data_IF_734905019242
#
_entry.id   IF_734905019242
#
_cell.length_a   1.000
_cell.length_b   1.000
_cell.length_c   1.000
_cell.angle_alpha   90.00
_cell.angle_beta   90.00
_cell.angle_gamma   90.00
#
_symmetry.space_group_name_H-M   'P 1'
#
loop_
_entity.id
_entity.type
_entity.pdbx_description
1 polymer ?
#
# COMPACT_ATOMS: atom_id res chain seq x y z
N UNK A 1 13.07 -9.02 -21.99
CA UNK A 1 11.42 -7.69 -22.58
C UNK A 1 12.34 -7.11 -21.58
N UNK A 2 11.81 -5.58 -21.39
CA UNK A 2 12.44 -4.47 -20.40
C UNK A 2 11.06 -3.71 -20.34
N UNK A 3 10.71 -3.45 -18.64
CA UNK A 3 9.82 -2.81 -18.75
C UNK A 3 10.15 -1.41 -17.69
N UNK A 4 9.96 -0.18 -17.84
CA UNK A 4 10.30 0.92 -17.45
C UNK A 4 9.37 1.48 -16.69
N UNK A 5 9.40 1.83 -15.33
CA UNK A 5 8.81 1.97 -14.07
C UNK A 5 9.23 3.54 -13.66
N UNK A 6 8.56 4.36 -13.07
CA UNK A 6 8.95 5.74 -12.62
C UNK A 6 8.36 5.79 -11.14
N UNK A 7 9.48 6.14 -10.74
CA UNK A 7 9.32 6.39 -8.90
C UNK A 7 8.63 7.94 -8.61
N UNK A 8 8.19 7.96 -7.29
CA UNK A 8 7.92 9.33 -7.22
C UNK A 8 8.07 9.59 -5.09
N UNK A 9 8.62 10.46 -4.68
CA UNK A 9 8.81 10.55 -3.47
C UNK A 9 7.33 12.30 -2.89
N UNK A 10 6.12 11.76 -2.19
CA UNK A 10 5.53 12.41 -1.94
C UNK A 10 5.80 13.01 -0.56
N UNK A 11 6.04 13.99 -0.37
CA UNK A 11 6.26 14.57 1.45
C UNK A 11 5.46 15.57 1.67
N UNK A 12 4.51 15.10 2.62
CA UNK A 12 3.63 16.46 3.41
C UNK A 12 3.93 16.43 4.77
N UNK A 13 3.27 17.42 5.55
CA UNK A 13 3.49 17.40 6.80
C UNK A 13 3.43 16.74 7.91
N UNK A 14 2.70 15.52 6.99
CA UNK A 14 2.56 14.23 8.71
C UNK A 14 3.29 13.29 8.21
N UNK A 15 3.43 13.36 6.82
CA UNK A 15 3.67 11.55 6.34
C UNK A 15 4.87 11.37 5.30
N UNK A 16 5.77 10.70 4.63
CA UNK A 16 6.29 10.80 3.38
C UNK A 16 5.92 9.03 3.28
N UNK A 17 5.77 8.92 1.47
CA UNK A 17 5.24 8.04 0.60
C UNK A 17 6.49 7.99 -0.62
N UNK A 18 6.82 6.59 -0.98
CA UNK A 18 7.28 6.73 -2.03
C UNK A 18 6.53 5.69 -2.82
N UNK A 19 5.81 5.50 -3.89
CA UNK A 19 5.46 5.14 -4.69
C UNK A 19 6.03 4.64 -6.22
N UNK A 20 5.84 3.78 -7.43
CA UNK A 20 6.21 3.29 -8.33
C UNK A 20 4.94 3.42 -9.17
N UNK A 21 5.13 4.49 -10.47
CA UNK A 21 4.15 3.81 -11.39
C UNK A 21 4.68 3.09 -12.20
N UNK A 22 3.63 2.18 -13.10
CA UNK A 22 4.32 1.38 -14.33
C UNK A 22 4.23 2.45 -15.43
N UNK A 23 4.59 2.51 -16.45
CA UNK A 23 4.49 3.62 -17.09
C UNK A 23 3.74 3.43 -18.60
N UNK A 24 4.10 1.87 -18.96
CA UNK A 24 3.07 1.84 -20.02
C UNK A 24 1.45 1.44 -19.62
N UNK A 25 1.15 1.66 -18.46
CA UNK A 25 -0.54 1.95 -18.22
C UNK A 25 -0.81 3.33 -17.24
N UNK A 26 0.15 3.75 -16.84
CA UNK A 26 0.33 4.43 -15.81
C UNK A 26 -0.58 4.56 -14.53
N UNK A 27 0.08 3.26 -14.36
CA UNK A 27 -0.80 2.72 -12.91
C UNK A 27 -0.15 2.13 -11.95
N UNK A 28 -0.62 2.82 -10.33
CA UNK A 28 0.50 2.46 -9.47
C UNK A 28 0.48 0.89 -9.04
N UNK A 29 1.72 0.83 -8.59
CA UNK A 29 2.09 -0.45 -8.76
C UNK A 29 2.87 -0.98 -7.41
N UNK A 30 3.21 0.02 -6.75
CA UNK A 30 4.33 0.10 -5.31
C UNK A 30 3.88 1.34 -4.40
N UNK A 31 3.33 0.91 -3.59
CA UNK A 31 2.88 2.36 -2.40
C UNK A 31 3.77 2.15 -1.18
N UNK A 32 5.23 2.75 -0.80
CA UNK A 32 5.57 2.45 0.78
C UNK A 32 5.45 3.65 1.42
N UNK A 33 5.12 3.59 3.19
CA UNK A 33 5.03 4.83 4.25
C UNK A 33 6.80 4.76 4.97
N UNK A 34 6.74 6.21 5.18
CA UNK A 34 8.33 6.47 5.64
C UNK A 34 9.35 7.45 4.79
N UNK A 35 10.16 7.85 5.42
CA UNK A 35 11.41 8.53 4.52
C UNK A 35 12.47 8.59 4.89
N UNK A 36 13.32 8.55 4.29
CA UNK A 36 15.10 8.30 4.46
C UNK A 36 15.73 7.54 3.39
N UNK A 37 15.01 7.71 1.89
CA UNK A 37 15.99 6.47 0.69
C UNK A 37 15.26 4.92 1.08
N UNK A 38 14.88 4.39 1.84
CA UNK A 38 14.47 3.04 2.20
C UNK A 38 13.62 2.85 1.14
N UNK A 39 12.14 3.53 0.88
CA UNK A 39 11.53 3.22 -0.16
C UNK A 39 12.18 2.77 -1.20
N UNK A 40 13.13 3.56 -1.63
CA UNK A 40 13.60 3.38 -3.06
C UNK A 40 14.87 2.16 -3.07
N UNK A 41 15.22 1.74 -1.95
CA UNK A 41 15.92 0.54 -1.64
C UNK A 41 14.81 -0.41 -1.36
N UNK A 42 14.41 -0.75 -0.93
CA UNK A 42 13.09 -1.83 -0.78
C UNK A 42 12.45 -2.16 -2.21
N UNK A 43 12.04 -1.02 -2.90
CA UNK A 43 11.49 -1.10 -4.14
C UNK A 43 12.37 -2.19 -4.96
N UNK A 44 14.20 -1.23 -5.16
CA UNK A 44 14.62 -1.96 -6.09
C UNK A 44 14.80 -3.39 -5.36
N UNK A 45 15.31 -3.93 -4.47
CA UNK A 45 14.89 -5.28 -4.28
C UNK A 45 13.95 -6.00 -4.41
N UNK A 46 12.65 -5.48 -4.17
CA UNK A 46 11.74 -6.18 -4.44
C UNK A 46 11.49 -6.36 -6.15
N UNK A 47 11.40 -5.26 -6.77
CA UNK A 47 11.77 -5.44 -8.23
C UNK A 47 12.77 -6.53 -8.87
N UNK A 48 13.75 -5.78 -8.49
CA UNK A 48 14.81 -7.62 -8.95
C UNK A 48 14.62 -9.07 -8.25
N UNK A 49 13.67 -8.92 -7.16
CA UNK A 49 12.92 -10.37 -7.04
C UNK A 49 12.55 -10.71 -8.55
N UNK A 50 11.01 -9.79 -8.53
CA UNK A 50 10.07 -9.96 -9.28
C UNK A 50 10.75 -10.52 -10.82
N UNK A 51 11.90 -9.35 -11.12
CA UNK A 51 12.66 -9.87 -12.39
C UNK A 51 13.25 -10.86 -13.08
N UNK A 52 13.76 -11.78 -11.54
CA UNK A 52 13.79 -12.98 -11.33
C UNK A 52 13.13 -14.04 -11.67
N UNK A 53 11.56 -13.63 -11.30
CA UNK A 53 10.92 -14.53 -11.57
C UNK A 53 9.76 -14.44 -12.37
N UNK A 54 9.87 -13.01 -13.30
CA UNK A 54 9.33 -13.11 -14.29
C UNK A 54 9.74 -13.11 -15.73
N UNK A 55 10.89 -13.02 -15.25
CA UNK A 55 11.85 -13.20 -16.67
C UNK A 55 11.97 -11.43 -17.77
N UNK A 56 11.25 -10.40 -16.48
CA UNK A 56 11.43 -9.12 -17.18
C UNK A 56 11.85 -8.61 -16.56
N UNK A 57 12.82 -7.34 -16.91
CA UNK A 57 13.64 -6.40 -16.64
C UNK A 57 12.88 -5.48 -16.31
N UNK A 58 12.84 -5.12 -14.53
CA UNK A 58 12.06 -3.70 -14.29
C UNK A 58 13.22 -2.67 -14.43
N UNK A 59 12.59 -1.82 -14.48
CA UNK A 59 13.70 -0.46 -14.54
C UNK A 59 13.55 0.56 -13.90
N UNK A 60 13.57 1.15 -12.77
CA UNK A 60 13.16 2.04 -11.63
C UNK A 60 14.01 3.73 -12.06
N UNK A 61 12.60 4.52 -12.65
CA UNK A 61 13.63 5.91 -12.99
C UNK A 61 13.06 6.70 -12.32
N UNK A 62 13.78 7.58 -11.61
CA UNK A 62 13.48 8.98 -11.02
C UNK A 62 12.50 9.68 -11.73
N UNK A 63 11.28 9.74 -11.15
CA UNK A 63 10.01 10.73 -11.95
C UNK A 63 10.09 11.88 -11.44
N UNK A 64 10.16 13.19 -12.33
CA UNK A 64 9.82 14.74 -11.94
C UNK A 64 7.96 14.79 -12.00
N UNK A 65 7.35 15.53 -11.60
CA UNK A 65 6.31 15.66 -11.22
C UNK A 65 6.09 16.84 -12.35
N UNK A 66 6.75 17.72 -12.85
CA UNK A 66 6.27 18.35 -13.64
C UNK A 66 6.17 18.06 -15.11
N UNK A 67 6.89 16.66 -15.31
CA UNK A 67 6.63 16.09 -16.89
C UNK A 67 5.95 14.95 -16.26
N UNK A 68 5.53 14.99 -15.24
CA UNK A 68 4.32 13.68 -15.47
C UNK A 68 2.71 13.96 -16.26
N UNK A 69 2.43 12.57 -16.78
CA UNK A 69 1.06 13.26 -17.41
C UNK A 69 -0.13 13.19 -16.83
N UNK A 70 -1.16 13.09 -16.69
CA UNK A 70 -2.31 13.57 -15.93
C UNK A 70 -2.60 13.30 -15.09
N UNK A 71 -2.81 11.51 -15.47
CA UNK A 71 -3.21 10.22 -14.97
C UNK A 71 -1.74 10.36 -13.45
N UNK A 72 -0.98 10.36 -13.76
CA UNK A 72 0.31 10.15 -12.59
C UNK A 72 0.06 11.47 -11.94
N UNK A 73 -0.23 12.40 -12.09
CA UNK A 73 -0.55 13.71 -11.63
C UNK A 73 -1.31 13.57 -10.25
N UNK A 74 -2.51 12.81 -10.96
CA UNK A 74 -4.04 12.78 -10.44
C UNK A 74 -3.63 11.80 -8.80
N UNK A 75 -3.01 10.64 -9.58
CA UNK A 75 -2.30 9.56 -8.28
C UNK A 75 -1.72 10.58 -6.97
N UNK A 76 -0.39 11.06 -7.11
CA UNK A 76 0.56 11.72 -6.49
C UNK A 76 -0.40 12.98 -5.65
N UNK A 77 -1.45 13.42 -6.03
CA UNK A 77 -2.63 14.39 -5.45
C UNK A 77 -3.55 13.61 -4.60
N UNK A 78 -3.74 12.27 -4.63
CA UNK A 78 -4.59 11.80 -4.42
C UNK A 78 -3.89 10.89 -3.15
N UNK A 79 -2.56 10.62 -3.16
CA UNK A 79 -1.60 10.16 -2.29
C UNK A 79 -1.15 11.03 -1.29
N UNK A 80 -0.89 12.26 -1.74
CA UNK A 80 -0.68 13.55 -0.74
C UNK A 80 -2.07 13.97 0.07
N UNK A 81 -3.40 14.22 -0.73
CA UNK A 81 -4.47 14.18 0.18
C UNK A 81 -4.72 13.40 0.88
N UNK A 82 -4.61 11.43 0.46
CA UNK A 82 -5.03 10.85 2.10
C UNK A 82 -4.17 10.90 2.88
N UNK A 83 -2.78 11.29 2.95
CA UNK A 83 -1.53 11.96 4.01
C UNK A 83 -1.90 12.94 4.75
N UNK A 84 -2.59 13.80 3.98
CA UNK A 84 -3.24 14.90 4.68
C UNK A 84 -4.34 15.03 5.53
N UNK A 85 -5.67 14.30 5.01
CA UNK A 85 -7.05 13.94 5.10
C UNK A 85 -7.59 13.04 5.34
N UNK A 86 -6.69 11.70 5.40
CA UNK A 86 -8.32 10.34 5.11
C UNK A 86 -8.83 10.14 4.00
N UNK A 87 -8.84 11.21 2.80
CA UNK A 87 -9.81 11.10 2.01
C UNK A 87 -9.21 9.75 1.23
N UNK A 88 -10.00 8.38 0.77
CA UNK A 88 -9.74 7.31 0.31
C UNK A 88 -9.08 7.22 -1.14
N UNK A 89 -7.99 6.50 -1.39
CA UNK A 89 -7.24 6.57 -2.57
C UNK A 89 -8.65 5.60 -3.80
N UNK A 90 -8.86 6.36 -4.42
CA UNK A 90 -9.58 6.06 -5.94
C UNK A 90 -9.18 5.61 -7.17
N UNK A 91 -7.88 5.42 -6.89
CA UNK A 91 -6.89 5.70 -8.17
C UNK A 91 -6.89 4.21 -8.42
N UNK A 92 -6.15 4.21 -10.47
CA UNK A 92 -5.98 3.33 -11.12
C UNK A 92 -4.66 2.34 -10.29
N UNK A 93 -4.64 1.46 -9.67
CA UNK A 93 -3.80 0.64 -9.75
C UNK A 93 -3.42 -1.14 -10.00
N UNK A 94 -2.67 -1.46 -10.29
CA UNK A 94 -2.37 -2.62 -10.41
C UNK A 94 -1.33 -3.82 -9.56
N UNK A 95 -1.83 -4.99 -9.21
CA UNK A 95 -1.35 -5.83 -8.20
C UNK A 95 0.04 -6.67 -9.51
N UNK A 96 1.22 -6.05 -9.38
CA UNK A 96 2.31 -6.72 -9.78
C UNK A 96 3.12 -7.64 -8.71
N UNK A 97 2.82 -7.81 -7.71
CA UNK A 97 2.93 -8.53 -6.54
C UNK A 97 1.86 -9.20 -5.91
N UNK A 98 2.78 -10.43 -5.15
CA UNK A 98 1.37 -11.17 -4.57
C UNK A 98 1.14 -12.06 -5.24
N UNK A 99 0.87 -13.43 -4.41
CA UNK A 99 -0.16 -14.65 -4.89
C UNK A 99 -1.17 -14.49 -4.92
N UNK A 100 -2.32 -15.37 -5.69
CA UNK A 100 -3.58 -15.34 -5.89
C UNK A 100 -4.11 -14.96 -4.59
N UNK A 101 -3.55 -16.14 -3.35
CA UNK A 101 -3.97 -15.89 -1.76
C UNK A 101 -3.97 -14.70 -1.38
N UNK A 102 -2.74 -13.97 -1.50
CA UNK A 102 -2.54 -12.87 -1.01
C UNK A 102 -3.21 -11.24 -1.56
N UNK A 103 -3.45 -11.55 -2.92
CA UNK A 103 -4.37 -10.46 -3.79
C UNK A 103 -5.67 -10.79 -3.46
N UNK A 104 -6.34 -11.85 -2.72
CA UNK A 104 -7.66 -12.33 -2.51
C UNK A 104 -7.75 -11.51 -1.06
N UNK A 105 -6.69 -12.04 -0.35
CA UNK A 105 -6.80 -11.19 1.01
C UNK A 105 -6.64 -9.77 1.25
N UNK A 106 -5.77 -9.14 0.21
CA UNK A 106 -5.93 -8.24 0.30
C UNK A 106 -6.79 -7.08 -0.31
N UNK A 107 -7.72 -7.93 -1.36
CA UNK A 107 -9.11 -7.19 -1.97
C UNK A 107 -10.10 -7.53 -0.88
N UNK A 108 -10.35 -8.30 -0.20
CA UNK A 108 -11.05 -8.42 1.06
C UNK A 108 -10.53 -7.03 2.20
N UNK A 109 -9.63 -7.05 2.45
CA UNK A 109 -9.21 -5.88 3.09
C UNK A 109 -9.58 -4.73 2.70
N UNK A 110 -9.26 -4.38 1.65
CA UNK A 110 -10.13 -3.22 0.90
C UNK A 110 -11.33 -2.14 1.55
N UNK A 111 -12.01 -3.34 1.79
CA UNK A 111 -13.32 -3.23 1.72
C UNK A 111 -13.67 -2.88 3.61
N UNK A 112 -12.81 -2.53 3.84
CA UNK A 112 -12.82 -2.21 5.33
C UNK A 112 -12.46 -0.40 5.24
N UNK A 113 -13.76 0.09 5.85
CA UNK A 113 -13.86 1.39 6.03
C UNK A 113 -12.95 2.01 6.69
N UNK A 114 -12.27 3.31 6.69
CA UNK A 114 -11.56 4.29 7.18
C UNK A 114 -12.07 4.89 8.67
N UNK A 115 -11.26 4.58 9.67
CA UNK A 115 -11.46 4.50 11.09
C UNK A 115 -12.39 3.00 11.39
N UNK A 116 -12.50 2.25 10.66
CA UNK A 116 -13.12 1.19 11.08
C UNK A 116 -11.73 0.23 11.36
N UNK A 117 -11.84 -1.14 11.96
CA UNK A 117 -10.32 -2.16 11.70
C UNK A 117 -11.03 -3.53 12.07
N UNK A 118 -10.47 -4.80 11.12
CA UNK A 118 -11.19 -5.79 11.30
C UNK A 118 -9.79 -6.60 11.75
N UNK A 119 -10.38 -7.79 12.16
CA UNK A 119 -9.23 -8.58 13.00
C UNK A 119 -8.68 -9.74 11.72
N UNK A 120 -7.50 -10.47 11.95
CA UNK A 120 -7.08 -11.55 11.05
C UNK A 120 -8.11 -12.64 11.14
N UNK A 121 -8.55 -13.45 11.63
CA UNK A 121 -9.45 -14.51 11.76
C UNK A 121 -10.91 -13.57 11.58
N UNK A 122 -11.47 -12.95 11.03
CA UNK A 122 -12.37 -12.17 10.30
C UNK A 122 -12.27 -11.99 9.41
N UNK A 123 -11.17 -11.71 8.71
CA UNK A 123 -10.63 -11.90 7.01
C UNK A 123 -10.47 -13.31 6.58
N UNK A 124 -9.84 -14.03 7.51
CA UNK A 124 -9.70 -15.70 6.98
C UNK A 124 -11.30 -16.19 6.68
N UNK A 125 -12.48 -16.01 7.68
CA UNK A 125 -13.54 -16.51 7.56
C UNK A 125 -14.13 -15.29 6.17
N UNK A 126 -13.85 -14.54 6.19
CA UNK A 126 -14.47 -13.53 4.85
C UNK A 126 -14.15 -14.45 3.18
N UNK A 127 -12.44 -14.23 3.60
CA UNK A 127 -12.48 -15.35 2.26
C UNK A 127 -12.60 -16.73 1.91
N UNK A 128 -13.53 -17.34 2.99
CA UNK A 128 -13.87 -18.76 2.80
C UNK A 128 -12.77 -19.92 3.60
N UNK A 129 -11.93 -19.15 4.27
CA UNK A 129 -10.80 -20.24 4.96
C UNK A 129 -10.26 -19.87 5.96
N UNK A 130 -11.51 -19.77 6.87
CA UNK A 130 -11.54 -19.79 8.28
C UNK A 130 -10.23 -20.74 9.40
N UNK A 131 -9.59 -21.20 8.87
CA UNK A 131 -8.55 -21.96 9.73
C UNK A 131 -7.24 -21.01 8.84
N UNK A 132 -7.06 -20.16 8.10
CA UNK A 132 -6.25 -19.80 7.47
C UNK A 132 -5.61 -18.92 8.26
N UNK A 133 -6.02 -18.16 9.48
CA UNK A 133 -5.50 -16.40 10.24
C UNK A 133 -4.27 -16.51 10.33
N UNK A 134 -3.24 -17.19 10.86
CA UNK A 134 -1.85 -17.09 10.54
C UNK A 134 -1.23 -16.61 9.28
N UNK A 135 -1.99 -17.51 7.96
CA UNK A 135 -1.29 -16.98 6.35
C UNK A 135 -1.77 -16.07 5.49
N UNK A 136 -3.38 -15.52 6.46
CA UNK A 136 -3.88 -13.95 6.02
C UNK A 136 -3.00 -12.85 7.31
N UNK A 137 -2.38 -13.15 8.20
CA UNK A 137 -1.50 -12.33 9.09
C UNK A 137 -0.24 -12.06 8.03
N UNK A 138 0.32 -13.22 7.44
CA UNK A 138 1.56 -13.01 6.49
C UNK A 138 0.96 -12.36 5.12
N UNK A 139 -0.01 -12.70 4.70
CA UNK A 139 -0.65 -11.86 3.79
C UNK A 139 -0.30 -10.37 3.58
N UNK A 140 -1.01 -10.17 4.72
CA UNK A 140 -1.44 -8.00 4.84
C UNK A 140 -0.21 -7.66 5.10
N UNK A 141 0.98 -8.54 6.10
CA UNK A 141 2.19 -8.09 6.06
C UNK A 141 3.15 -7.86 4.81
N UNK A 142 2.99 -8.84 3.81
CA UNK A 142 3.60 -8.95 2.28
C UNK A 142 2.91 -7.71 1.55
N UNK A 143 1.67 -6.32 1.86
CA UNK A 143 1.48 -5.55 1.30
C UNK A 143 2.64 -4.14 0.84
N UNK A 144 2.65 -4.78 -0.24
CA UNK A 144 3.57 -3.23 -1.57
C UNK A 144 2.48 -2.44 -1.86
N UNK A 145 1.51 -2.03 -1.56
CA UNK A 145 0.58 -1.16 -1.62
C UNK A 145 0.18 -0.44 -0.56
N UNK A 146 0.87 0.54 0.33
CA UNK A 146 0.77 0.65 1.20
C UNK A 146 -0.79 1.53 1.20
N UNK A 147 -1.91 2.02 2.00
CA UNK A 147 -3.25 3.06 2.05
C UNK A 147 -3.88 2.45 1.15
N UNK A 148 -3.65 2.08 -0.19
CA UNK A 148 -4.66 1.37 -1.25
C UNK A 148 -5.16 -0.08 -0.32
N UNK A 149 -4.26 -0.77 -0.35
CA UNK A 149 -4.27 -2.04 0.13
C UNK A 149 -4.52 -1.29 1.89
N UNK A 150 -5.50 -1.26 2.66
CA UNK A 150 -5.22 -0.56 4.35
C UNK A 150 -5.16 -1.24 4.86
N UNK A 151 -4.14 -2.34 5.37
CA UNK A 151 -3.09 -2.84 6.03
C UNK A 151 -3.37 -2.66 7.57
N UNK A 152 -3.19 -1.21 7.87
CA UNK A 152 -2.68 -0.42 9.09
C UNK A 152 -4.43 -0.71 10.04
N UNK A 153 -5.87 -1.28 8.79
CA UNK A 153 -7.02 -2.11 9.88
C UNK A 153 -6.86 -3.00 10.38
N UNK A 154 -6.17 -3.95 9.94
CA UNK A 154 -6.15 -5.17 10.21
C UNK A 154 -5.39 -5.68 11.61
N UNK A 155 -6.09 -5.99 12.57
CA UNK A 155 -5.51 -6.26 13.94
C UNK A 155 -5.94 -7.32 14.70
N UNK A 156 -4.96 -7.67 15.43
CA UNK A 156 -4.64 -9.13 16.74
C UNK A 156 -6.26 -8.72 17.22
N UNK A 157 -6.76 -10.33 17.17
CA UNK A 157 -7.78 -10.27 18.19
C UNK A 157 -7.97 -10.36 19.65
N UNK A 158 -6.64 -10.28 19.99
CA UNK A 158 -6.05 -10.28 21.66
C UNK A 158 -6.36 -8.83 21.69
N UNK A 159 -6.54 -7.72 20.81
CA UNK A 159 -6.07 -6.53 21.21
C UNK A 159 -5.01 -5.96 21.02
N UNK A 160 -4.77 -4.50 20.99
CA UNK A 160 -3.70 -3.70 20.53
C UNK A 160 -3.26 -3.06 19.35
N UNK A 161 -1.89 -2.97 18.94
CA UNK A 161 -1.62 -1.92 17.28
C UNK A 161 -0.83 -3.57 16.53
N UNK A 162 -0.65 -4.76 16.98
CA UNK A 162 -0.37 -5.58 16.35
C UNK A 162 1.11 -4.88 15.46
N UNK A 163 2.03 -5.61 14.61
CA UNK A 163 2.81 -5.50 13.76
C UNK A 163 2.61 -4.73 12.53
N UNK A 164 3.40 -3.78 12.12
CA UNK A 164 3.05 -3.21 11.12
C UNK A 164 4.87 -2.88 10.07
N UNK A 165 4.97 -2.93 8.90
CA UNK A 165 5.58 -3.57 8.15
C UNK A 165 6.66 -1.66 8.64
N UNK A 166 6.15 -0.72 8.51
CA UNK A 166 6.77 0.46 8.64
C UNK A 166 6.25 0.89 10.19
N UNK A 167 6.26 -0.07 11.02
CA UNK A 167 6.05 0.49 12.62
C UNK A 167 4.81 0.62 13.11
N UNK A 168 4.50 -0.06 14.65
CA UNK A 168 3.81 0.00 15.69
C UNK A 168 3.35 1.71 15.49
N UNK A 169 4.31 2.89 15.94
CA UNK A 169 3.82 4.38 15.69
C UNK A 169 3.41 4.60 14.64
N UNK A 170 3.11 4.38 13.23
CA UNK A 170 2.97 4.94 12.35
C UNK A 170 1.56 4.20 12.01
N UNK A 171 1.36 2.49 12.47
CA UNK A 171 -0.11 2.33 12.18
C UNK A 171 -0.81 2.93 13.08
N UNK A 172 -0.24 3.48 14.52
CA UNK A 172 -1.02 3.96 15.64
C UNK A 172 -1.93 5.96 14.88
N UNK A 173 -0.74 6.47 14.33
CA UNK A 173 -0.78 7.38 13.89
C UNK A 173 -1.45 7.39 12.83
N UNK A 174 -2.08 6.25 11.50
CA UNK A 174 -2.90 5.89 10.64
C UNK A 174 -4.66 6.04 11.13
N UNK A 175 -4.56 4.89 12.50
CA UNK A 175 -5.57 4.75 12.53
C UNK A 175 -6.56 5.73 13.74
N UNK A 176 -5.31 6.81 14.11
CA UNK A 176 -5.83 7.83 15.05
C UNK A 176 -6.45 8.78 14.23
N UNK A 177 -5.77 9.02 13.08
CA UNK A 177 -6.32 9.68 11.76
C UNK A 177 -7.28 9.53 11.08
N UNK A 178 -7.49 8.01 10.71
CA UNK A 178 -8.72 8.12 10.35
C UNK A 178 -9.98 8.17 11.20
N UNK A 179 -9.67 7.83 12.49
CA UNK A 179 -10.60 8.51 13.25
C UNK A 179 -11.31 9.66 13.64
N UNK A 180 -9.91 10.51 13.63
CA UNK A 180 -10.41 12.19 14.11
C UNK A 180 -11.64 12.49 12.72
N UNK A 181 -11.33 11.97 11.33
CA UNK A 181 -12.20 12.51 10.30
C UNK A 181 -13.36 11.83 10.21
N UNK A 182 -13.53 10.66 10.70
CA UNK A 182 -14.46 9.97 10.53
C UNK A 182 -15.86 11.18 11.78
N UNK A 183 -15.14 11.48 12.51
CA UNK A 183 -15.88 12.29 13.69
C UNK A 183 -16.04 13.96 13.05
N UNK A 184 -16.07 14.23 12.18
CA UNK A 184 -15.87 15.43 11.36
C UNK A 184 -16.68 15.34 9.97
N UNK A 185 -17.15 14.09 9.80
CA UNK A 185 -18.73 14.06 8.59
C UNK A 185 -19.98 13.67 9.46
#
# INVERSE_FOLDING_TARGET
>A
MEESLTYFEVETKSMNAFLVIRDASSRLVYLSLGNNGQGLKNAKEDFQKLSRKTKMNYVLREGSPENANPKVMAILESVRTFLDDCTPLTEDYEYLFGTPFQQKVWTELRDVPAGQVVNYSTLAKKIGLPKATRAVGHAVGQNKLALIVPCHRCVPVSGGIGHFRWGSPLKKKLLTHEKRHKLIK
#
